data_IF_647312100350
#
_entry.id   IF_647312100350
#
_cell.length_a   1.000
_cell.length_b   1.000
_cell.length_c   1.000
_cell.angle_alpha   90.00
_cell.angle_beta   90.00
_cell.angle_gamma   90.00
#
_symmetry.space_group_name_H-M   'P 1'
#
loop_
_entity.id
_entity.type
_entity.pdbx_description
1 polymer ?
#
# COMPACT_ATOMS: atom_id res chain seq x y z
N UNK A 1 -8.09 -26.64 5.31
CA UNK A 1 -7.38 -25.92 3.87
C UNK A 1 -7.45 -24.19 4.04
N UNK A 2 -8.33 -23.61 3.91
CA UNK A 2 -8.54 -21.94 3.90
C UNK A 2 -7.76 -20.97 3.74
N UNK A 3 -6.77 -21.00 5.94
CA UNK A 3 -5.64 -20.34 6.08
C UNK A 3 -4.74 -20.68 5.34
N UNK A 4 -4.09 -21.44 4.59
CA UNK A 4 -3.03 -21.86 3.57
C UNK A 4 -3.21 -20.82 2.51
N UNK A 5 -4.86 -21.03 2.29
CA UNK A 5 -5.05 -20.09 0.68
C UNK A 5 -5.15 -19.01 1.11
N UNK A 6 -5.41 -18.28 1.96
CA UNK A 6 -5.62 -16.87 2.58
C UNK A 6 -3.77 -16.35 2.04
N UNK A 7 -3.13 -17.40 3.38
CA UNK A 7 -2.07 -16.87 3.15
C UNK A 7 -0.95 -16.31 2.09
N UNK A 8 -1.41 -17.77 0.72
CA UNK A 8 -0.46 -17.89 0.29
C UNK A 8 -1.56 -16.34 -0.92
N UNK A 9 -2.52 -16.07 -1.07
CA UNK A 9 -3.47 -15.23 -1.94
C UNK A 9 -2.14 -14.39 -1.22
N UNK A 10 -2.40 -14.04 0.15
CA UNK A 10 -2.25 -13.04 0.81
C UNK A 10 -0.28 -12.59 0.10
N UNK A 11 0.33 -13.19 0.36
CA UNK A 11 1.44 -13.17 0.16
C UNK A 11 1.61 -13.26 -1.49
N UNK A 12 1.21 -14.03 -2.42
CA UNK A 12 1.39 -13.52 -3.62
C UNK A 12 1.20 -12.23 -4.18
N UNK A 13 -0.54 -11.84 -3.50
CA UNK A 13 -0.49 -10.46 -4.11
C UNK A 13 0.79 -9.31 -3.53
N UNK A 14 1.28 -9.14 -2.19
CA UNK A 14 2.05 -8.66 -1.73
C UNK A 14 3.36 -9.07 -2.12
N UNK A 15 3.67 -9.74 -3.15
CA UNK A 15 4.68 -10.24 -3.94
C UNK A 15 4.51 -9.52 -5.27
N UNK A 16 3.13 -9.73 -5.75
CA UNK A 16 3.05 -8.60 -7.04
C UNK A 16 3.56 -7.64 -6.94
N UNK A 17 2.35 -6.71 -5.47
CA UNK A 17 2.91 -5.05 -5.44
C UNK A 17 4.07 -4.55 -5.02
N UNK A 18 5.05 -5.27 -4.63
CA UNK A 18 6.53 -5.62 -3.89
C UNK A 18 6.89 -5.42 -5.18
N UNK A 19 6.99 -6.04 -6.21
CA UNK A 19 7.69 -6.38 -7.58
C UNK A 19 7.38 -4.88 -8.56
N UNK A 20 5.96 -4.91 -8.55
CA UNK A 20 5.03 -3.38 -9.40
C UNK A 20 6.29 -2.19 -8.86
N UNK A 21 5.55 -2.08 -7.54
CA UNK A 21 6.82 -0.84 -7.10
C UNK A 21 8.16 -0.78 -7.67
N UNK A 22 8.88 -1.77 -7.20
CA UNK A 22 9.93 -2.01 -7.51
C UNK A 22 10.85 -1.65 -9.08
N UNK A 23 9.82 -2.27 -9.82
CA UNK A 23 9.96 -2.33 -11.43
C UNK A 23 9.69 -0.82 -11.67
N UNK A 24 8.88 -0.06 -10.81
CA UNK A 24 9.01 1.73 -11.48
C UNK A 24 9.96 2.44 -10.46
N UNK A 25 10.49 2.08 -9.60
CA UNK A 25 12.00 2.67 -9.10
C UNK A 25 12.57 2.86 -9.83
N UNK A 26 13.38 1.29 -10.46
CA UNK A 26 13.56 1.33 -11.32
C UNK A 26 13.83 1.63 -12.36
N UNK A 27 12.47 1.65 -12.95
CA UNK A 27 11.78 2.87 -14.05
C UNK A 27 12.10 4.08 -14.12
N UNK A 28 11.80 4.95 -12.58
CA UNK A 28 12.02 5.90 -12.91
C UNK A 28 13.68 6.29 -12.52
N UNK A 29 14.23 5.74 -12.05
CA UNK A 29 15.88 5.66 -12.05
C UNK A 29 16.44 6.00 -13.35
N UNK A 30 15.84 4.88 -14.01
CA UNK A 30 16.17 5.01 -15.79
C UNK A 30 16.32 6.32 -16.49
N UNK A 31 15.17 7.02 -16.08
CA UNK A 31 14.31 8.05 -17.12
C UNK A 31 15.18 9.40 -16.30
N UNK A 32 15.77 9.81 -14.82
CA UNK A 32 16.33 10.11 -14.54
C UNK A 32 17.59 11.03 -15.12
N UNK A 33 17.13 12.26 -15.44
CA UNK A 33 18.00 12.99 -16.50
C UNK A 33 18.30 12.67 -17.98
N UNK A 34 17.07 12.11 -18.25
CA UNK A 34 16.95 11.62 -19.29
C UNK A 34 16.39 12.54 -20.44
N UNK A 35 16.23 13.23 -21.71
CA UNK A 35 15.24 13.52 -22.49
C UNK A 35 14.26 12.46 -22.71
N UNK A 36 13.08 12.31 -22.24
CA UNK A 36 12.33 11.58 -22.74
C UNK A 36 10.54 12.12 -23.04
N UNK A 37 9.75 11.31 -24.11
CA UNK A 37 8.56 12.02 -24.33
C UNK A 37 7.91 12.16 -23.79
N UNK A 38 6.84 13.26 -23.86
CA UNK A 38 5.82 13.08 -22.87
C UNK A 38 4.91 12.10 -22.53
N UNK A 39 5.12 11.17 -23.32
CA UNK A 39 4.15 9.76 -23.70
C UNK A 39 5.24 9.04 -22.96
N UNK A 40 5.99 8.51 -22.64
CA UNK A 40 7.05 7.18 -21.94
C UNK A 40 6.68 8.23 -20.91
N UNK A 41 6.89 9.83 -20.47
CA UNK A 41 6.69 10.02 -18.92
C UNK A 41 5.70 10.06 -18.11
N UNK A 42 4.61 10.05 -19.12
CA UNK A 42 3.10 10.15 -18.35
C UNK A 42 2.96 8.41 -18.33
N UNK A 43 3.52 7.55 -19.19
CA UNK A 43 3.63 6.08 -18.75
C UNK A 43 4.13 6.08 -17.42
N UNK A 44 5.03 6.55 -17.24
CA UNK A 44 6.16 5.98 -15.80
C UNK A 44 5.29 7.19 -14.51
N UNK A 45 4.79 8.18 -14.90
CA UNK A 45 4.49 8.59 -13.77
C UNK A 45 2.82 8.27 -13.42
N UNK A 46 2.10 7.86 -14.10
CA UNK A 46 1.17 7.70 -13.69
C UNK A 46 0.81 6.46 -13.52
N UNK A 47 1.55 5.62 -14.06
CA UNK A 47 1.49 4.38 -13.66
C UNK A 47 2.17 3.90 -12.31
N UNK A 48 2.39 4.72 -11.63
CA UNK A 48 3.70 4.83 -10.55
C UNK A 48 2.34 5.40 -8.80
N UNK A 49 2.27 3.88 -8.18
CA UNK A 49 1.12 4.46 -7.63
C UNK A 49 0.70 3.00 -6.42
N UNK A 50 1.03 3.65 -5.21
CA UNK A 50 1.60 2.45 -4.48
C UNK A 50 0.33 1.27 -4.26
N UNK A 51 0.64 -0.08 -4.60
CA UNK A 51 -0.67 -0.70 -4.77
C UNK A 51 -0.05 -1.42 -3.25
N UNK A 52 0.80 -1.41 -2.38
CA UNK A 52 1.17 -2.09 -0.97
C UNK A 52 0.32 -1.76 -0.50
N UNK A 53 0.11 -0.20 -0.27
CA UNK A 53 -0.95 0.10 0.74
C UNK A 53 -2.20 0.04 0.42
N UNK A 54 -3.02 -0.24 -0.45
CA UNK A 54 -4.29 -0.62 -0.28
C UNK A 54 -4.10 -2.35 -0.02
N UNK A 55 -3.39 -2.95 -0.36
CA UNK A 55 -3.26 -4.23 0.31
C UNK A 55 -2.92 -4.67 1.82
N UNK A 56 -1.98 -3.59 2.16
CA UNK A 56 -2.34 -3.65 3.69
C UNK A 56 -3.60 -3.63 4.32
N UNK A 57 -4.32 -2.66 3.22
CA UNK A 57 -5.92 -2.73 4.25
C UNK A 57 -6.41 -4.02 4.03
N UNK A 58 -6.58 -4.11 2.53
CA UNK A 58 -7.45 -5.42 2.57
C UNK A 58 -7.24 -6.50 3.71
N UNK A 59 -5.94 -6.68 3.71
CA UNK A 59 -5.23 -7.33 5.20
C UNK A 59 -5.88 -7.53 6.18
N UNK A 60 -5.74 -5.79 6.67
CA UNK A 60 -6.13 -5.00 8.18
C UNK A 60 -7.70 -5.15 8.27
N UNK A 61 -8.31 -5.49 7.29
CA UNK A 61 -9.67 -5.59 6.80
C UNK A 61 -9.96 -7.03 7.70
N UNK A 62 -9.75 -8.07 6.94
CA UNK A 62 -9.61 -9.08 6.83
C UNK A 62 -9.69 -9.35 8.60
N UNK A 63 -8.44 -9.59 9.07
CA UNK A 63 -7.90 -9.34 10.33
C UNK A 63 -9.29 -8.80 11.76
N UNK A 64 -9.28 -7.61 10.95
CA UNK A 64 -10.26 -6.80 12.16
C UNK A 64 -11.55 -7.37 11.76
N UNK A 65 -12.68 -7.54 11.03
CA UNK A 65 -13.91 -8.57 10.84
C UNK A 65 -13.53 -9.64 11.62
N UNK A 66 -12.71 -10.58 11.93
CA UNK A 66 -12.56 -11.59 12.39
C UNK A 66 -12.66 -11.66 14.39
N UNK A 67 -11.66 -10.37 14.34
CA UNK A 67 -10.86 -9.96 15.44
C UNK A 67 -12.12 -9.55 16.53
N UNK A 68 -12.98 -8.93 16.02
CA UNK A 68 -14.57 -7.58 16.78
C UNK A 68 -15.80 -8.56 16.82
N UNK A 69 -15.89 -9.00 15.51
CA UNK A 69 -16.87 -9.56 14.77
C UNK A 69 -17.22 -10.94 14.86
N UNK A 70 -16.22 -11.78 14.65
CA UNK A 70 -16.15 -13.17 14.32
C UNK A 70 -16.87 -13.07 13.20
N UNK A 71 -16.38 -12.06 12.33
CA UNK A 71 -16.77 -12.87 10.82
C UNK A 71 -15.92 -13.28 9.79
N UNK A 72 -15.74 -14.27 9.05
CA UNK A 72 -15.02 -15.09 8.15
C UNK A 72 -15.76 -14.27 6.53
N UNK A 73 -14.70 -13.36 5.94
CA UNK A 73 -15.04 -13.37 4.91
C UNK A 73 -14.59 -14.47 3.66
N UNK A 74 -15.26 -14.56 2.80
CA UNK A 74 -15.31 -16.03 1.89
C UNK A 74 -13.83 -15.09 1.18
N UNK A 75 -13.20 -16.28 0.76
CA UNK A 75 -11.89 -16.53 -0.01
C UNK A 75 -12.48 -15.67 -1.58
N UNK A 76 -13.35 -15.87 -2.32
CA UNK A 76 -13.66 -14.62 -3.25
C UNK A 76 -13.73 -13.13 -2.41
N UNK A 77 -14.42 -12.84 -1.56
CA UNK A 77 -14.69 -11.47 -1.31
C UNK A 77 -13.06 -10.93 -1.36
N UNK A 78 -12.19 -11.73 -0.37
CA UNK A 78 -10.68 -11.08 -0.59
C UNK A 78 -9.98 -11.23 -1.60
N UNK A 79 -10.11 -11.82 -2.86
CA UNK A 79 -9.69 -12.26 -3.79
C UNK A 79 -10.04 -11.12 -4.55
N UNK A 80 -11.58 -10.51 -4.77
CA UNK A 80 -12.28 -9.36 -5.18
C UNK A 80 -11.57 -8.26 -5.28
N UNK A 81 -11.85 -8.06 -3.52
CA UNK A 81 -11.01 -6.99 -2.68
C UNK A 81 -9.75 -6.79 -3.73
N UNK A 82 -8.65 -8.09 -3.31
CA UNK A 82 -7.17 -7.66 -3.79
C UNK A 82 -6.57 -7.55 -5.16
N UNK A 83 -7.90 -7.65 -6.12
CA UNK A 83 -7.85 -7.08 -7.28
C UNK A 83 -8.16 -6.03 -7.87
N UNK A 84 -9.58 -5.77 -7.44
CA UNK A 84 -10.39 -4.53 -7.86
C UNK A 84 -9.21 -3.33 -7.36
N UNK A 85 -8.97 -2.98 -6.36
CA UNK A 85 -7.72 -1.92 -6.29
C UNK A 85 -6.88 -1.88 -7.04
N UNK A 86 -5.54 -3.01 -7.24
CA UNK A 86 -4.65 -2.60 -8.55
C UNK A 86 -5.12 -1.98 -9.48
N UNK A 87 -6.61 -2.90 -9.96
CA UNK A 87 -7.13 -2.84 -11.06
C UNK A 87 -7.97 -1.17 -11.56
N UNK A 88 -8.44 -0.55 -10.22
CA UNK A 88 -8.65 0.83 -10.27
C UNK A 88 -7.67 1.66 -10.83
N UNK A 89 -6.09 1.37 -9.84
CA UNK A 89 -5.15 2.29 -10.01
C UNK A 89 -4.62 2.29 -11.67
N UNK A 90 -4.69 0.88 -12.00
CA UNK A 90 -4.41 1.08 -13.87
C UNK A 90 -5.12 1.58 -14.61
N UNK A 91 -6.36 1.55 -14.13
CA UNK A 91 -7.71 2.12 -14.99
C UNK A 91 -7.54 3.37 -14.84
N UNK A 92 -7.18 4.00 -13.99
CA UNK A 92 -7.08 6.00 -13.52
C UNK A 92 -5.64 6.18 -14.65
N UNK A 93 -4.89 5.28 -14.53
CA UNK A 93 -3.23 5.40 -15.37
C UNK A 93 -3.25 5.41 -16.51
N UNK A 94 -4.04 4.42 -17.19
CA UNK A 94 -4.76 4.24 -18.50
C UNK A 94 -5.08 5.43 -19.20
N UNK A 95 -6.40 5.84 -17.82
CA UNK A 95 -7.06 7.18 -18.52
C UNK A 95 -6.30 8.99 -18.58
N UNK A 96 -5.19 8.42 -17.40
CA UNK A 96 -4.66 9.68 -17.62
C UNK A 96 -3.37 9.52 -18.44
N UNK A 97 -3.45 8.62 -18.80
CA UNK A 97 -1.80 8.49 -19.91
C UNK A 97 -2.30 8.91 -21.54
N UNK A 98 -3.84 8.00 -22.16
CA UNK A 98 -4.25 7.62 -23.34
C UNK A 98 -5.22 8.50 -23.18
N UNK A 99 -6.44 8.81 -22.43
CA UNK A 99 -7.07 9.53 -22.60
C UNK A 99 -7.50 11.15 -22.36
N UNK A 100 -6.79 11.03 -21.49
CA UNK A 100 -6.60 12.64 -20.95
C UNK A 100 -5.92 13.46 -21.75
N UNK A 101 -6.63 14.55 -21.97
CA UNK A 101 -5.96 16.03 -22.81
C UNK A 101 -4.90 17.09 -22.25
N UNK A 102 -5.36 16.69 -20.89
CA UNK A 102 -4.91 17.85 -19.59
C UNK A 102 -2.92 17.51 -19.27
N UNK A 103 -2.66 18.50 -19.18
CA UNK A 103 -1.08 18.50 -19.72
C UNK A 103 -1.33 19.16 -17.76
N UNK A 104 -0.16 18.64 -17.21
CA UNK A 104 0.30 19.22 -15.80
C UNK A 104 2.48 19.71 -16.39
N UNK A 105 1.94 20.56 -15.58
CA UNK A 105 3.73 20.93 -15.76
C UNK A 105 4.68 21.46 -13.66
N UNK A 106 3.86 19.53 -13.84
CA UNK A 106 4.22 20.35 -11.83
C UNK A 106 5.40 18.79 -11.27
N UNK A 107 6.12 18.68 -12.77
CA UNK A 107 6.89 17.20 -12.16
C UNK A 107 8.29 17.09 -11.87
N UNK A 108 9.02 16.98 -10.82
CA UNK A 108 9.85 17.07 -10.60
C UNK A 108 11.08 16.32 -11.63
N UNK A 109 10.73 15.40 -12.56
CA UNK A 109 11.53 14.88 -13.43
C UNK A 109 11.30 14.32 -14.98
N UNK A 110 10.06 15.26 -15.22
CA UNK A 110 9.95 15.82 -16.29
C UNK A 110 8.79 16.66 -16.38
N UNK A 111 9.41 18.01 -17.35
CA UNK A 111 8.42 18.81 -17.37
C UNK A 111 7.11 18.82 -17.87
N UNK A 112 6.51 17.56 -17.98
CA UNK A 112 5.26 17.72 -18.91
C UNK A 112 4.81 16.41 -18.77
N UNK A 113 3.31 15.89 -18.01
CA UNK A 113 2.83 14.62 -17.69
C UNK A 113 1.38 14.87 -18.27
N UNK A 114 0.73 14.21 -18.81
CA UNK A 114 -0.68 14.14 -19.09
C UNK A 114 -1.29 13.42 -17.86
N UNK A 115 -2.00 14.49 -16.90
CA UNK A 115 -2.59 13.76 -15.68
C UNK A 115 -3.49 15.11 -15.61
N UNK A 116 -4.62 14.69 -15.16
CA UNK A 116 -5.94 15.36 -14.66
C UNK A 116 -5.23 15.55 -12.93
N UNK A 117 -6.12 16.89 -12.52
CA UNK A 117 -5.36 17.13 -11.19
C UNK A 117 -6.86 15.99 -9.87
N UNK A 118 -8.07 16.40 -10.73
CA UNK A 118 -8.85 15.12 -9.99
C UNK A 118 -8.25 13.65 -9.66
N UNK A 119 -8.03 13.20 -10.44
CA UNK A 119 -7.48 11.28 -10.87
C UNK A 119 -6.36 11.53 -9.87
N UNK A 120 -5.18 12.56 -9.51
CA UNK A 120 -4.27 12.47 -8.37
C UNK A 120 -4.53 12.95 -7.20
N UNK A 121 -5.72 13.63 -6.68
CA UNK A 121 -5.96 13.57 -5.72
C UNK A 121 -7.06 12.56 -5.31
N UNK A 122 -7.39 11.71 -5.84
CA UNK A 122 -8.67 10.79 -5.70
C UNK A 122 -7.39 9.37 -5.56
N UNK A 123 -6.26 9.45 -6.39
CA UNK A 123 -5.24 8.18 -6.24
C UNK A 123 -4.40 8.22 -4.67
N UNK A 124 -3.93 9.84 -4.44
CA UNK A 124 -3.35 10.05 -3.13
C UNK A 124 -4.56 9.67 -1.73
N UNK A 125 -6.13 10.14 -1.88
CA UNK A 125 -6.67 9.84 -1.08
C UNK A 125 -7.29 7.84 -0.72
N UNK A 126 -6.83 7.93 -1.94
CA UNK A 126 -7.11 6.34 -2.20
C UNK A 126 -6.02 4.94 -1.22
N UNK A 127 -4.86 5.33 -1.35
CA UNK A 127 -3.33 5.13 -1.03
C UNK A 127 -3.39 5.67 -0.03
N UNK A 128 -3.10 6.80 0.45
CA UNK A 128 -2.91 7.14 1.78
C UNK A 128 -4.11 6.95 2.84
N UNK A 129 -5.10 7.45 2.58
CA UNK A 129 -6.62 6.99 2.86
C UNK A 129 -6.59 5.24 3.16
N UNK A 130 -6.30 4.78 2.27
CA UNK A 130 -6.16 2.94 3.36
C UNK A 130 -5.27 2.61 3.65
N UNK A 131 -3.85 3.41 3.45
CA UNK A 131 -2.84 3.01 4.04
C UNK A 131 -3.07 3.37 5.61
N UNK A 132 -3.41 4.72 6.33
CA UNK A 132 -3.90 5.24 7.21
C UNK A 132 -4.80 4.38 7.92
N UNK A 133 -6.24 3.80 7.52
CA UNK A 133 -6.99 3.21 8.11
C UNK A 133 -6.46 2.03 8.68
N UNK A 134 -5.35 1.39 7.21
CA UNK A 134 -5.23 -0.35 7.97
C UNK A 134 -4.01 0.00 9.59
N UNK A 135 -3.28 0.89 9.40
CA UNK A 135 -2.83 1.31 10.76
C UNK A 135 -3.63 1.58 11.38
N UNK A 136 -4.77 1.66 11.55
CA UNK A 136 -5.65 2.42 12.46
C UNK A 136 -6.45 0.58 13.11
N UNK A 137 -6.30 -0.48 12.18
CA UNK A 137 -6.91 -1.50 12.36
C UNK A 137 -6.03 -2.11 13.09
N UNK A 138 -4.79 -2.20 11.87
CA UNK A 138 -4.07 -3.44 12.97
C UNK A 138 -3.44 -2.87 14.76
N UNK A 139 -3.33 -1.48 14.89
CA UNK A 139 -3.62 -0.80 16.08
C UNK A 139 -4.59 -1.37 17.23
N UNK A 140 -6.43 -1.47 16.56
CA UNK A 140 -6.86 -2.02 17.12
C UNK A 140 -7.16 -3.11 17.48
N UNK A 141 -7.03 -4.53 16.44
CA UNK A 141 -6.36 -5.76 16.35
C UNK A 141 -5.18 -5.95 17.78
N UNK A 142 -4.15 -5.07 17.19
CA UNK A 142 -3.30 -5.67 18.49
C UNK A 142 -3.49 -4.92 20.02
N UNK A 143 -4.51 -4.23 20.17
CA UNK A 143 -5.15 -3.82 21.62
C UNK A 143 -6.17 -5.14 21.69
N UNK A 144 -6.90 -5.55 20.75
CA UNK A 144 -7.88 -6.69 21.40
C UNK A 144 -6.74 -8.06 21.28
N UNK A 145 -6.06 -8.71 20.76
CA UNK A 145 -4.99 -8.96 20.86
C UNK A 145 -4.49 -9.29 22.58
N UNK A 146 -4.01 -8.00 22.69
CA UNK A 146 -3.61 -7.79 24.17
C UNK A 146 -4.18 -7.85 25.36
N UNK A 147 -5.76 -7.56 25.22
CA UNK A 147 -6.90 -8.06 26.23
C UNK A 147 -7.11 -9.57 26.43
N UNK A 148 -6.83 -10.56 25.04
CA UNK A 148 -7.57 -11.45 25.33
C UNK A 148 -5.96 -12.71 25.67
N UNK A 149 -5.15 -11.79 25.93
CA UNK A 149 -4.16 -12.51 26.59
C UNK A 149 -4.37 -12.05 27.98
N UNK A 150 -4.57 -10.93 28.13
CA UNK A 150 -4.82 -10.78 29.66
C UNK A 150 -5.68 -11.34 30.44
N UNK A 151 -6.62 -11.65 29.84
CA UNK A 151 -7.84 -12.33 30.33
C UNK A 151 -7.50 -13.86 30.19
N UNK A 152 -7.20 -14.28 29.24
CA UNK A 152 -7.10 -15.59 28.80
C UNK A 152 -5.68 -16.24 30.34
N UNK A 153 -4.83 -15.46 31.22
CA UNK A 153 -3.82 -15.96 31.85
C UNK A 153 -2.63 -16.79 31.06
N UNK A 154 -2.57 -16.45 30.30
CA UNK A 154 -1.75 -17.28 29.62
C UNK A 154 -0.30 -16.50 29.10
N UNK A 155 0.65 -16.93 30.39
CA UNK A 155 2.10 -16.64 29.94
C UNK A 155 2.78 -17.53 28.41
N UNK A 156 3.62 -16.64 28.06
CA UNK A 156 4.19 -17.16 27.12
C UNK A 156 5.20 -18.70 27.61
N UNK A 157 4.56 -19.51 26.51
CA UNK A 157 5.24 -20.71 26.68
C UNK A 157 6.11 -20.35 26.23
N UNK A 158 7.96 -20.53 26.10
CA UNK A 158 8.70 -20.48 25.66
C UNK A 158 8.40 -21.62 24.72
N UNK A 159 8.35 -21.62 23.03
CA UNK A 159 7.81 -22.88 22.18
C UNK A 159 9.23 -23.21 22.14
N UNK A 160 10.19 -24.04 22.84
CA UNK A 160 11.10 -24.76 22.02
C UNK A 160 10.30 -26.05 21.22
N UNK A 161 9.84 -25.91 19.87
CA UNK A 161 10.14 -26.81 19.31
C UNK A 161 9.67 -26.45 18.13
N UNK A 162 10.99 -26.26 16.75
CA UNK A 162 10.68 -26.42 15.29
C UNK A 162 9.63 -27.97 15.00
N UNK A 163 8.53 -28.31 15.87
CA UNK A 163 7.69 -28.79 14.90
C UNK A 163 7.06 -28.00 13.52
N UNK A 164 6.40 -28.76 12.36
CA UNK A 164 5.62 -28.05 11.33
C UNK A 164 4.70 -28.18 11.66
N UNK A 165 4.48 -27.23 12.61
CA UNK A 165 3.39 -26.90 13.20
C UNK A 165 2.16 -26.22 11.96
N UNK A 166 1.02 -27.00 11.25
CA UNK A 166 0.09 -26.58 10.37
C UNK A 166 -0.19 -25.28 10.37
N UNK A 167 -0.32 -24.39 9.68
CA UNK A 167 -1.12 -23.16 9.84
C UNK A 167 -2.80 -23.58 10.01
N UNK A 168 -2.99 -23.23 11.14
CA UNK A 168 -4.57 -23.49 11.59
C UNK A 168 -4.92 -21.72 11.98
N UNK A 169 -6.59 -21.58 11.60
CA UNK A 169 -6.95 -20.49 11.64
C UNK A 169 -6.38 -19.69 12.95
N UNK A 170 -7.28 -20.36 14.15
CA UNK A 170 -6.38 -19.81 14.85
C UNK A 170 -5.20 -19.30 15.53
N UNK A 171 -4.29 -19.82 15.01
CA UNK A 171 -2.42 -18.93 14.48
C UNK A 171 -2.42 -18.05 13.65
N UNK A 172 -2.80 -18.13 12.13
CA UNK A 172 -2.98 -17.21 11.18
C UNK A 172 -3.80 -15.57 12.03
N UNK A 173 -4.55 -15.87 12.69
CA UNK A 173 -5.51 -14.82 13.48
C UNK A 173 -5.12 -14.19 14.77
N UNK A 174 -4.50 -15.01 15.20
CA UNK A 174 -4.13 -14.85 16.59
C UNK A 174 -2.49 -15.01 17.32
N UNK A 175 -2.09 -15.32 16.82
CA UNK A 175 -0.43 -15.22 16.89
C UNK A 175 -0.04 -13.79 16.49
N UNK A 176 0.52 -13.21 17.36
CA UNK A 176 1.30 -11.96 17.86
C UNK A 176 2.51 -11.94 16.59
N UNK A 177 3.13 -12.70 16.48
CA UNK A 177 4.13 -13.02 15.67
C UNK A 177 3.66 -12.69 13.79
N UNK A 178 3.12 -13.25 13.77
CA UNK A 178 2.18 -13.31 11.95
C UNK A 178 1.61 -12.34 12.09
N UNK A 179 1.17 -11.37 13.17
CA UNK A 179 0.17 -10.22 12.84
C UNK A 179 1.42 -8.85 13.14
N UNK A 180 2.27 -9.11 13.67
CA UNK A 180 3.10 -8.31 13.53
C UNK A 180 3.96 -8.81 12.50
N UNK A 181 3.99 -9.57 11.93
CA UNK A 181 4.96 -9.33 10.54
C UNK A 181 4.11 -8.25 9.43
N UNK A 182 2.72 -8.84 9.18
CA UNK A 182 1.49 -7.88 8.42
C UNK A 182 1.86 -6.53 8.84
N UNK A 183 1.74 -6.64 10.01
CA UNK A 183 1.40 -4.55 10.85
C UNK A 183 3.07 -4.24 9.86
N UNK A 184 4.26 -5.27 10.16
CA UNK A 184 5.73 -4.45 10.12
C UNK A 184 5.46 -4.12 8.21
N UNK A 185 5.10 -5.25 7.14
CA UNK A 185 4.89 -5.06 5.85
C UNK A 185 3.88 -3.55 5.65
N UNK A 186 2.67 -4.02 6.19
CA UNK A 186 2.14 -2.51 5.71
C UNK A 186 2.45 -1.20 6.22
N UNK A 187 3.28 -1.30 7.61
CA UNK A 187 4.34 0.31 7.88
C UNK A 187 5.37 0.61 6.75
N UNK A 188 6.11 -0.19 6.65
CA UNK A 188 7.13 -0.21 5.93
C UNK A 188 7.23 0.36 4.25
N UNK A 189 6.42 0.13 3.64
CA UNK A 189 6.01 1.06 2.72
C UNK A 189 5.63 2.53 3.19
N UNK A 190 4.77 2.67 3.97
CA UNK A 190 4.44 4.06 4.49
C UNK A 190 5.56 4.80 4.83
N UNK A 191 6.57 3.97 5.64
CA UNK A 191 7.87 4.80 6.08
C UNK A 191 8.80 5.21 5.08
N UNK A 192 8.83 4.24 4.09
CA UNK A 192 9.87 4.15 2.86
C UNK A 192 8.92 5.43 2.10
N UNK A 193 7.43 5.97 2.02
CA UNK A 193 7.41 6.83 0.84
C UNK A 193 6.74 8.15 1.40
N UNK A 194 7.34 8.22 2.92
CA UNK A 194 7.15 9.73 3.95
C UNK A 194 8.23 10.45 2.84
N UNK A 195 9.45 10.67 2.86
CA UNK A 195 10.30 11.16 1.98
C UNK A 195 9.70 12.08 0.71
N UNK A 196 9.07 11.30 -0.22
CA UNK A 196 8.63 11.46 -1.37
C UNK A 196 7.50 11.99 -1.36
N UNK A 197 6.42 12.15 -0.40
CA UNK A 197 5.34 13.10 0.25
C UNK A 197 5.80 14.24 0.23
N UNK A 198 6.86 14.00 1.95
CA UNK A 198 7.49 15.68 2.21
C UNK A 198 8.08 16.20 1.10
N UNK A 199 8.94 15.72 -0.04
CA UNK A 199 9.53 16.21 -0.86
C UNK A 199 8.16 16.95 -1.62
N UNK A 200 7.64 16.19 -2.05
CA UNK A 200 6.20 16.67 -3.15
C UNK A 200 5.51 17.79 -2.34
N UNK A 201 5.16 17.72 -1.14
CA UNK A 201 4.36 18.45 -0.47
C UNK A 201 5.56 20.11 0.06
N UNK A 202 6.59 19.61 0.05
CA UNK A 202 7.68 21.28 0.30
C UNK A 202 7.82 21.70 -1.76
N UNK A 203 7.37 20.77 -2.69
CA UNK A 203 7.38 21.47 -4.02
C UNK A 203 6.69 22.23 -4.41
N UNK A 204 5.13 21.57 -3.91
CA UNK A 204 3.90 21.96 -4.15
C UNK A 204 3.76 23.13 -3.15
N UNK A 205 4.83 23.21 -2.01
CA UNK A 205 3.54 24.48 -1.21
C UNK A 205 4.49 25.53 -2.08
N UNK A 206 4.33 26.78 -1.87
CA UNK A 206 4.20 28.02 -1.77
C UNK A 206 5.45 28.96 -1.70
N UNK A 207 5.78 28.71 -0.37
CA UNK A 207 7.20 28.14 -0.43
C UNK A 207 7.95 27.92 -1.25
N UNK A 208 8.13 26.80 -1.84
CA UNK A 208 9.54 26.65 -2.82
C UNK A 208 9.15 27.86 -4.16
N UNK A 209 7.79 27.57 -4.48
CA UNK A 209 7.55 28.28 -5.71
C UNK A 209 8.01 29.92 -5.48
N UNK A 210 7.78 30.19 -4.54
CA UNK A 210 8.23 32.16 -4.04
C UNK A 210 9.81 32.16 -4.01
N UNK A 211 10.09 30.95 -3.64
CA UNK A 211 11.79 30.90 -3.25
C UNK A 211 12.40 30.81 -4.56
N UNK A 212 12.03 30.16 -5.23
CA UNK A 212 12.44 30.14 -6.92
C UNK A 212 12.52 30.89 -7.80
N UNK A 213 11.07 31.45 -7.72
CA UNK A 213 10.60 33.10 -8.29
C UNK A 213 11.37 34.14 -7.76
N UNK A 214 12.41 34.00 -6.69
CA UNK A 214 12.61 35.34 -6.18
C UNK A 214 14.55 35.11 -6.07
N UNK A 215 14.82 33.86 -6.68
CA UNK A 215 16.42 33.46 -6.88
C UNK A 215 17.29 34.55 -8.15
N UNK A 216 18.35 34.49 -8.46
CA UNK A 216 19.10 36.06 -8.80
C UNK A 216 18.57 36.34 -10.04
#
# INVERSE_FOLDING_TARGET
MRPRGLFAINCGFFLIASFYDLAFDIGYLVIINREVTVQTCSIVRNFVYNPIATQGFVDALERFCIAFFSHEMSMITVFVLYTLFPLICIGIGVYNTFISTTLLQTDDVCAIVRRTKWTNITLVIIQWGSAAVAVLLYIAIWKQLQRRRSNAGITPVASTSHETVKLCITRYYWDPTIVRVFFICCVLPLVLAIPSVVFTLLTESAIYQNAVSEGP
#
